data_IF_162488273745
#
_entry.id   IF_162488273745
#
_cell.length_a   1.000
_cell.length_b   1.000
_cell.length_c   1.000
_cell.angle_alpha   90.00
_cell.angle_beta   90.00
_cell.angle_gamma   90.00
#
_symmetry.space_group_name_H-M   'P 1'
#
loop_
_entity.id
_entity.type
_entity.pdbx_description
1 polymer ?
#
# COMPACT_ATOMS: atom_id res chain seq x y z
N UNK A 1 14.56 0.38 -27.35
CA UNK A 1 14.11 1.56 -26.40
C UNK A 1 14.23 2.26 -25.01
N UNK A 2 14.98 3.33 -24.68
CA UNK A 2 15.37 3.34 -23.30
C UNK A 2 14.07 3.35 -22.24
N UNK A 3 13.26 3.03 -21.43
CA UNK A 3 12.08 3.05 -20.51
C UNK A 3 12.64 3.64 -19.28
N UNK A 4 11.37 4.36 -18.29
CA UNK A 4 11.20 3.86 -16.97
C UNK A 4 10.35 2.97 -16.58
N UNK A 5 11.04 2.32 -15.64
CA UNK A 5 9.81 1.10 -14.65
C UNK A 5 9.25 1.29 -13.97
N UNK A 6 7.75 1.43 -13.66
CA UNK A 6 7.45 2.13 -12.36
C UNK A 6 6.71 0.84 -11.44
N UNK A 7 7.55 0.04 -10.13
CA UNK A 7 7.27 -1.33 -10.20
C UNK A 7 6.12 -0.92 -8.74
N UNK A 8 4.87 -1.56 -9.10
CA UNK A 8 4.05 -1.40 -7.78
C UNK A 8 4.00 -2.81 -7.03
N UNK A 9 3.71 -2.49 -5.67
CA UNK A 9 4.33 -3.72 -4.88
C UNK A 9 3.08 -3.66 -3.59
N UNK A 10 2.90 -2.62 -2.93
CA UNK A 10 1.67 -2.47 -1.67
C UNK A 10 1.15 -1.67 -1.84
N UNK A 11 1.29 -0.94 -3.31
CA UNK A 11 0.74 0.73 -3.59
C UNK A 11 -0.30 0.82 -4.45
N UNK A 12 -1.49 -0.21 -4.76
CA UNK A 12 -2.31 -0.22 -5.93
C UNK A 12 -3.24 0.88 -6.12
N UNK A 13 -2.48 2.24 -6.48
CA UNK A 13 -3.17 3.79 -6.74
C UNK A 13 -2.51 4.44 -7.64
N UNK A 14 -3.34 5.16 -7.67
CA UNK A 14 -2.68 6.84 -8.86
C UNK A 14 -2.70 7.75 -7.92
N UNK A 15 -3.21 7.93 -7.16
CA UNK A 15 -2.67 9.63 -6.19
C UNK A 15 -2.28 8.98 -4.83
N UNK A 16 -1.39 10.18 -4.97
CA UNK A 16 -0.48 10.06 -3.65
C UNK A 16 0.58 8.92 -3.51
N UNK A 17 0.91 8.89 -4.55
CA UNK A 17 1.64 7.72 -5.48
C UNK A 17 3.34 8.54 -6.09
N UNK A 18 4.37 9.13 -5.34
CA UNK A 18 5.47 9.47 -5.72
C UNK A 18 6.43 8.77 -6.93
N UNK A 19 6.53 7.12 -6.95
CA UNK A 19 7.07 6.90 -8.14
C UNK A 19 6.36 6.84 -9.44
N UNK A 20 5.22 7.01 -9.62
CA UNK A 20 3.94 7.07 -10.68
C UNK A 20 4.24 8.87 -10.86
N UNK A 21 4.11 9.78 -10.18
CA UNK A 21 3.63 10.86 -10.03
C UNK A 21 5.09 11.47 -10.75
N UNK A 22 6.45 11.47 -10.28
CA UNK A 22 7.65 11.47 -10.63
C UNK A 22 7.84 10.95 -12.37
N UNK A 23 7.65 9.54 -12.72
CA UNK A 23 7.80 9.00 -13.94
C UNK A 23 6.83 9.68 -14.89
N UNK A 24 5.53 9.73 -14.72
CA UNK A 24 4.83 10.79 -15.28
C UNK A 24 5.34 12.05 -15.91
N UNK A 25 6.23 12.48 -14.94
CA UNK A 25 6.78 14.05 -15.52
C UNK A 25 8.61 13.67 -16.18
N UNK A 26 8.43 12.37 -16.66
CA UNK A 26 9.96 11.66 -17.28
C UNK A 26 10.12 12.06 -18.92
N UNK A 27 11.11 12.30 -19.19
CA UNK A 27 10.91 12.13 -21.09
C UNK A 27 11.01 10.53 -21.48
N UNK A 28 10.89 9.87 -20.98
CA UNK A 28 10.85 8.92 -21.01
C UNK A 28 9.69 7.61 -21.05
N UNK A 29 9.54 6.58 -21.95
CA UNK A 29 7.94 6.50 -21.76
C UNK A 29 8.10 5.11 -20.44
N UNK A 30 7.47 4.95 -19.69
CA UNK A 30 6.72 4.33 -18.40
C UNK A 30 6.27 2.91 -18.82
N UNK A 31 6.66 2.15 -18.65
CA UNK A 31 6.19 0.73 -18.09
C UNK A 31 5.78 0.29 -16.41
N UNK A 32 4.73 0.23 -16.74
CA UNK A 32 4.02 0.22 -14.70
C UNK A 32 4.00 -1.34 -15.05
N UNK A 33 4.31 -1.87 -13.63
CA UNK A 33 4.80 -3.41 -13.58
C UNK A 33 3.83 -3.68 -12.49
N UNK A 34 3.00 -4.79 -11.58
CA UNK A 34 2.86 -5.81 -11.17
C UNK A 34 3.22 -7.23 -11.57
N UNK A 35 3.85 -7.67 -9.67
CA UNK A 35 4.33 -9.02 -9.77
C UNK A 35 3.54 -9.70 -9.10
N UNK A 36 3.19 -11.02 -9.39
CA UNK A 36 2.66 -12.30 -8.67
C UNK A 36 3.53 -12.99 -8.47
N UNK A 37 4.85 -12.97 -7.42
CA UNK A 37 6.09 -14.08 -7.19
C UNK A 37 6.05 -15.29 -7.26
N UNK A 38 6.17 -15.99 -7.81
CA UNK A 38 5.64 -17.79 -6.89
C UNK A 38 6.24 -17.60 -5.93
N UNK A 39 7.53 -17.43 -5.40
CA UNK A 39 7.95 -17.85 -4.06
C UNK A 39 7.24 -16.75 -2.87
N UNK A 40 6.82 -15.91 -3.55
CA UNK A 40 5.49 -15.40 -2.35
C UNK A 40 4.62 -15.85 -2.25
N UNK A 41 4.18 -16.95 -3.26
CA UNK A 41 2.95 -17.71 -3.46
C UNK A 41 2.71 -18.92 -2.07
N UNK A 42 4.67 -19.62 -2.21
CA UNK A 42 5.29 -20.50 -1.34
C UNK A 42 5.10 -20.02 0.02
N UNK A 43 5.16 -18.71 0.39
CA UNK A 43 4.93 -18.02 1.88
C UNK A 43 4.06 -18.69 2.93
N UNK A 44 4.20 -18.94 4.28
CA UNK A 44 3.35 -19.99 4.95
C UNK A 44 2.21 -18.52 5.19
N UNK A 45 2.60 -17.71 5.42
CA UNK A 45 1.59 -16.57 5.67
C UNK A 45 0.50 -15.94 3.94
N UNK A 46 1.05 -16.98 3.25
CA UNK A 46 0.18 -16.33 1.85
C UNK A 46 -1.05 -17.59 1.98
N UNK A 47 -2.00 -16.74 1.74
CA UNK A 47 -3.58 -17.68 1.76
C UNK A 47 -4.21 -16.94 -0.11
N UNK A 48 -4.90 -17.98 -0.63
CA UNK A 48 -5.55 -17.73 -1.73
C UNK A 48 -6.43 -16.24 -1.59
N UNK A 49 -6.91 -16.45 -0.46
CA UNK A 49 -7.85 -15.06 -0.36
C UNK A 49 -7.16 -13.32 -0.44
N UNK A 50 -5.81 -13.54 0.18
CA UNK A 50 -4.90 -12.00 -0.42
C UNK A 50 -4.61 -11.80 -1.30
N UNK A 51 -4.45 -12.83 -2.19
CA UNK A 51 -3.58 -12.64 -3.56
C UNK A 51 -5.11 -12.37 -4.61
N UNK A 52 -6.07 -12.84 -4.35
CA UNK A 52 -7.27 -13.05 -5.38
C UNK A 52 -7.93 -11.39 -4.70
N UNK A 53 -7.67 -10.96 -3.64
CA UNK A 53 -7.99 -9.34 -3.25
C UNK A 53 -6.77 -8.69 -3.76
N UNK A 54 -5.49 -9.08 -3.97
CA UNK A 54 -4.40 -8.00 -4.50
C UNK A 54 -4.89 -7.87 -6.23
N UNK A 55 -4.84 -8.99 -6.64
CA UNK A 55 -5.03 -9.19 -8.40
C UNK A 55 -6.31 -8.61 -8.78
N UNK A 56 -7.61 -8.56 -7.82
CA UNK A 56 -8.45 -7.40 -8.28
C UNK A 56 -8.31 -6.13 -8.30
N UNK A 57 -7.44 -5.24 -7.01
CA UNK A 57 -7.09 -4.21 -6.88
C UNK A 57 -6.28 -4.05 -7.93
N UNK A 58 -5.15 -4.72 -8.48
CA UNK A 58 -4.51 -4.41 -9.33
C UNK A 58 -5.00 -4.11 -10.79
N UNK A 59 -5.99 -5.09 -10.87
CA UNK A 59 -7.49 -4.89 -12.15
C UNK A 59 -7.94 -3.61 -12.28
N UNK A 60 -8.11 -3.09 -10.99
CA UNK A 60 -8.93 -2.12 -11.06
C UNK A 60 -7.77 -0.47 -11.36
N UNK A 61 -6.43 -0.88 -10.56
CA UNK A 61 -5.11 -0.38 -10.95
C UNK A 61 -5.05 0.14 -12.49
N UNK A 62 -5.21 -1.34 -13.45
CA UNK A 62 -4.88 -0.98 -14.68
C UNK A 62 -5.78 -0.61 -15.34
N UNK A 63 -6.95 -0.21 -15.61
CA UNK A 63 -7.96 0.58 -15.93
C UNK A 63 -8.16 2.09 -15.85
N UNK A 64 -7.54 2.36 -14.38
CA UNK A 64 -7.44 3.73 -14.07
C UNK A 64 -6.19 4.09 -15.06
N UNK A 65 -5.13 3.33 -14.97
CA UNK A 65 -3.59 3.49 -15.66
C UNK A 65 -4.17 3.87 -17.40
N UNK A 66 -4.84 2.87 -17.63
CA UNK A 66 -5.34 2.98 -19.27
C UNK A 66 -6.46 4.40 -19.98
N UNK A 67 -6.83 5.28 -18.47
CA UNK A 67 -7.04 6.11 -19.08
C UNK A 67 -6.35 7.32 -18.96
N UNK A 68 -5.04 6.86 -19.10
CA UNK A 68 -4.10 7.74 -18.73
C UNK A 68 -3.21 8.12 -19.75
N UNK A 69 -2.99 6.52 -20.55
CA UNK A 69 -2.51 6.46 -21.72
C UNK A 69 -1.19 5.38 -20.97
N UNK A 70 -1.37 5.08 -20.09
CA UNK A 70 -0.51 3.46 -19.49
C UNK A 70 -1.17 2.26 -19.36
N UNK A 71 -0.44 1.33 -19.37
CA UNK A 71 -1.05 0.24 -18.67
C UNK A 71 0.04 -0.80 -17.77
N UNK A 72 -1.39 -1.39 -17.02
CA UNK A 72 -0.12 -1.99 -16.32
C UNK A 72 -0.04 -3.48 -16.85
N UNK A 73 1.13 -3.70 -16.68
CA UNK A 73 1.59 -5.25 -16.97
C UNK A 73 1.81 -5.94 -15.49
N UNK A 74 0.57 -7.10 -15.61
CA UNK A 74 0.64 -7.84 -14.55
C UNK A 74 1.81 -9.29 -15.20
N UNK A 75 2.42 -9.57 -14.44
CA UNK A 75 3.34 -10.60 -14.25
C UNK A 75 3.48 -11.58 -13.27
N UNK A 76 3.33 -13.34 -13.65
CA UNK A 76 3.61 -14.18 -12.75
C UNK A 76 4.83 -14.29 -13.09
N UNK A 77 5.82 -14.14 -12.03
CA UNK A 77 7.34 -14.03 -12.08
C UNK A 77 7.80 -13.70 -11.31
N UNK A 78 9.51 -14.12 -11.10
CA UNK A 78 10.72 -13.60 -9.95
C UNK A 78 10.81 -12.10 -10.43
N UNK A 79 10.85 -11.12 -9.62
CA UNK A 79 11.54 -10.15 -9.81
C UNK A 79 12.12 -9.91 -10.48
N UNK A 80 13.55 -10.41 -10.32
CA UNK A 80 15.24 -10.57 -11.18
C UNK A 80 14.61 -11.11 -12.78
N UNK A 81 14.06 -12.04 -12.98
CA UNK A 81 13.20 -12.78 -14.35
C UNK A 81 12.67 -11.90 -14.82
N UNK A 82 11.42 -11.13 -14.53
CA UNK A 82 10.48 -9.95 -14.87
C UNK A 82 11.38 -8.98 -15.31
N UNK A 83 12.84 -8.76 -14.69
CA UNK A 83 13.25 -7.20 -14.62
C UNK A 83 14.36 -7.62 -15.80
N UNK A 84 14.87 -9.12 -16.34
CA UNK A 84 15.49 -8.99 -16.98
C UNK A 84 14.87 -9.48 -18.63
N UNK A 85 13.26 -10.08 -18.45
CA UNK A 85 12.36 -10.16 -19.69
C UNK A 85 12.28 -9.10 -20.22
N UNK A 86 11.84 -7.70 -19.37
CA UNK A 86 11.82 -6.19 -19.86
C UNK A 86 12.93 -5.29 -19.94
N UNK A 87 14.00 -5.72 -19.67
CA UNK A 87 15.26 -5.35 -20.08
C UNK A 87 15.49 -5.58 -21.33
N UNK A 88 15.79 -7.42 -21.75
CA UNK A 88 15.71 -7.42 -23.11
C UNK A 88 14.98 -7.05 -24.18
N UNK A 89 13.83 -6.80 -24.09
CA UNK A 89 12.87 -5.89 -24.60
C UNK A 89 12.61 -4.87 -24.70
N UNK A 90 13.21 -4.22 -23.45
CA UNK A 90 13.36 -2.59 -23.71
C UNK A 90 14.43 -2.31 -23.15
N UNK A 91 15.37 -1.38 -22.84
CA UNK A 91 16.33 -0.89 -22.22
C UNK A 91 15.86 -0.20 -21.04
N UNK A 92 15.92 -1.20 -19.86
CA UNK A 92 15.43 -0.28 -18.33
C UNK A 92 16.71 0.82 -18.32
N UNK A 93 15.95 2.16 -18.04
CA UNK A 93 17.36 3.47 -17.43
C UNK A 93 17.03 3.51 -16.09
N UNK A 94 15.91 2.74 -15.75
CA UNK A 94 15.49 3.29 -14.45
C UNK A 94 13.82 2.06 -13.72
N UNK A 95 14.17 2.38 -12.44
CA UNK A 95 13.57 1.88 -11.30
C UNK A 95 12.84 2.91 -10.40
N UNK A 96 11.64 2.75 -10.53
CA UNK A 96 10.95 3.22 -9.60
C UNK A 96 10.05 2.77 -9.08
N UNK A 97 9.99 2.46 -7.25
CA UNK A 97 8.90 2.23 -6.44
C UNK A 97 9.23 2.86 -4.79
N UNK A 98 7.99 2.50 -4.46
CA UNK A 98 8.47 2.74 -2.82
C UNK A 98 8.65 1.56 -2.23
N UNK A 99 9.56 2.03 -1.20
CA UNK A 99 9.86 1.10 -0.11
C UNK A 99 9.09 0.24 0.60
N UNK A 100 9.29 -1.17 0.32
CA UNK A 100 8.53 -2.44 0.82
C UNK A 100 8.99 -2.26 2.23
N UNK A 101 8.26 -2.45 3.24
CA UNK A 101 8.50 -3.32 4.92
C UNK A 101 7.69 -4.28 4.62
N UNK A 102 8.16 -5.26 4.80
CA UNK A 102 7.51 -6.92 4.86
C UNK A 102 8.00 -7.39 5.39
N UNK A 103 8.22 -8.82 5.02
CA UNK A 103 8.74 -10.10 6.32
C UNK A 103 10.22 -10.93 5.02
N UNK A 104 10.82 -11.52 5.60
CA UNK A 104 12.32 -11.59 5.21
C UNK A 104 12.62 -11.84 4.13
N UNK A 105 11.34 -12.58 3.34
CA UNK A 105 11.34 -12.89 1.90
C UNK A 105 11.52 -11.48 1.04
N UNK A 106 10.48 -10.51 1.29
CA UNK A 106 10.71 -9.35 0.17
C UNK A 106 12.01 -8.62 0.45
N UNK A 107 12.46 -8.73 1.28
CA UNK A 107 13.88 -7.87 1.79
C UNK A 107 14.70 -8.59 0.83
N UNK A 108 14.77 -9.69 1.28
CA UNK A 108 15.96 -10.95 0.51
C UNK A 108 15.86 -10.71 -1.23
N UNK A 109 14.83 -10.77 -1.75
CA UNK A 109 13.87 -10.12 -2.87
C UNK A 109 14.75 -9.05 -3.70
N UNK A 110 14.53 -7.65 -3.06
CA UNK A 110 15.06 -6.47 -3.20
C UNK A 110 16.35 -6.13 -2.87
N UNK A 111 17.01 -6.79 -2.40
CA UNK A 111 18.60 -6.98 -2.39
C UNK A 111 18.94 -7.81 -3.75
N UNK A 112 18.53 -8.93 -4.48
CA UNK A 112 18.46 -9.44 -5.24
C UNK A 112 17.77 -8.45 -6.60
N UNK A 113 16.83 -7.72 -6.89
CA UNK A 113 16.90 -6.84 -7.63
C UNK A 113 18.02 -5.75 -7.24
N UNK A 114 18.30 -5.19 -6.42
CA UNK A 114 19.57 -4.23 -5.88
C UNK A 114 20.73 -4.48 -6.92
N UNK A 115 21.19 -5.93 -6.75
CA UNK A 115 22.27 -6.81 -7.10
C UNK A 115 22.28 -6.16 -8.61
N UNK A 116 20.98 -7.19 -9.33
CA UNK A 116 20.95 -6.93 -10.72
C UNK A 116 20.56 -5.49 -11.09
N UNK A 117 20.35 -4.77 -10.44
CA UNK A 117 20.52 -3.10 -11.27
C UNK A 117 21.89 -2.62 -11.60
N UNK A 118 22.48 -2.90 -10.40
CA UNK A 118 24.23 -2.52 -9.95
C UNK A 118 24.81 -3.26 -11.50
N UNK A 119 24.51 -4.67 -11.78
CA UNK A 119 24.99 -5.45 -12.91
C UNK A 119 24.77 -4.91 -14.24
N UNK A 120 23.55 -4.34 -14.13
CA UNK A 120 23.04 -3.57 -15.44
C UNK A 120 22.91 -2.29 -15.85
N UNK A 121 23.52 -1.63 -14.43
CA UNK A 121 23.67 -0.22 -14.87
C UNK A 121 22.27 0.51 -15.05
N UNK A 122 21.18 0.10 -14.36
CA UNK A 122 19.69 0.76 -13.92
C UNK A 122 19.65 1.43 -12.99
N UNK A 123 19.23 2.68 -12.96
CA UNK A 123 18.98 3.38 -11.81
C UNK A 123 18.16 3.21 -10.79
N UNK A 124 17.70 2.38 -9.61
CA UNK A 124 16.87 1.99 -8.60
C UNK A 124 16.59 3.37 -7.57
N UNK A 125 15.29 3.81 -8.14
CA UNK A 125 15.19 4.83 -7.09
C UNK A 125 13.80 4.32 -5.90
N UNK A 126 14.12 4.14 -4.83
CA UNK A 126 12.57 4.17 -3.82
C UNK A 126 12.59 5.69 -2.86
N UNK A 127 10.89 5.55 -3.06
CA UNK A 127 10.35 6.45 -2.41
C UNK A 127 9.60 6.08 -1.12
N UNK A 128 9.89 7.19 -0.09
CA UNK A 128 9.90 6.75 1.05
C UNK A 128 8.19 6.44 1.34
N UNK A 129 7.55 4.78 1.85
CA UNK A 129 6.14 4.88 1.96
C UNK A 129 5.74 4.60 3.30
N UNK A 130 4.38 4.97 3.66
CA UNK A 130 3.57 5.28 4.92
C UNK A 130 4.99 6.03 6.18
N UNK A 131 4.35 5.33 7.37
CA UNK A 131 5.34 6.68 8.22
C UNK A 131 6.57 5.71 8.78
N UNK A 132 6.81 4.93 7.56
CA UNK A 132 8.03 4.02 8.02
C UNK A 132 9.78 4.68 7.57
N UNK A 133 10.60 4.74 8.50
CA UNK A 133 11.83 5.74 7.68
C UNK A 133 12.77 4.20 8.72
N UNK A 134 13.17 4.15 6.71
CA UNK A 134 14.37 3.03 6.76
C UNK A 134 15.52 3.57 7.30
N UNK A 135 16.53 2.48 7.88
CA UNK A 135 17.75 2.57 8.37
C UNK A 135 17.41 3.22 9.56
N UNK A 136 16.49 3.62 10.45
CA UNK A 136 15.97 4.14 11.47
C UNK A 136 17.10 3.24 12.80
N UNK A 137 17.88 3.98 13.75
CA UNK A 137 18.90 3.41 14.95
C UNK A 137 18.01 3.74 15.66
N UNK A 138 17.39 4.77 16.38
CA UNK A 138 16.70 5.13 17.47
C UNK A 138 14.84 5.49 16.98
N UNK A 139 14.25 5.18 17.86
CA UNK A 139 12.82 5.11 17.52
C UNK A 139 12.41 6.67 18.36
N UNK A 140 13.10 7.32 19.20
CA UNK A 140 12.19 8.48 19.70
C UNK A 140 12.17 9.51 18.84
N UNK A 141 13.01 9.81 18.00
CA UNK A 141 12.44 10.79 16.94
C UNK A 141 11.31 10.41 15.57
N UNK A 142 10.89 9.34 15.78
CA UNK A 142 10.20 8.29 15.21
C UNK A 142 8.94 9.30 15.00
N UNK A 143 8.43 9.60 15.47
CA UNK A 143 7.07 10.35 15.59
C UNK A 143 6.92 11.26 15.20
N UNK A 144 8.23 12.07 15.82
CA UNK A 144 8.00 13.46 15.32
C UNK A 144 8.28 13.31 13.39
N UNK A 145 9.38 12.66 12.56
CA UNK A 145 9.36 11.92 11.45
C UNK A 145 8.30 11.72 10.51
N UNK A 146 7.40 10.77 11.51
CA UNK A 146 5.88 10.59 10.93
C UNK A 146 5.03 11.31 10.63
N UNK A 147 4.87 12.23 11.92
CA UNK A 147 3.91 13.02 11.64
C UNK A 147 3.99 13.99 10.79
N UNK A 148 5.50 14.65 10.11
CA UNK A 148 6.07 15.26 9.17
C UNK A 148 5.58 14.97 7.92
N UNK A 149 5.77 13.78 7.63
CA UNK A 149 5.88 12.91 6.82
C UNK A 149 3.96 12.87 5.84
N UNK A 150 3.65 12.42 7.21
CA UNK A 150 1.61 12.84 7.15
C UNK A 150 1.00 14.10 6.76
N UNK A 151 1.96 14.96 7.30
CA UNK A 151 2.07 16.71 7.02
C UNK A 151 2.21 16.85 5.71
N UNK A 152 2.85 16.62 4.73
CA UNK A 152 3.32 16.73 3.42
C UNK A 152 1.76 16.24 2.15
N UNK A 153 2.15 17.65 1.63
CA UNK A 153 0.80 17.55 0.38
C UNK A 153 0.60 16.40 -0.29
N UNK A 154 -0.47 15.92 -0.93
CA UNK A 154 -1.11 14.84 -1.45
C UNK A 154 -0.73 14.87 -3.00
N UNK A 155 -0.46 13.62 -3.41
CA UNK A 155 0.03 14.18 -5.26
C UNK A 155 -1.32 13.96 -5.78
N UNK A 156 -1.63 14.68 -6.82
CA UNK A 156 -2.71 14.50 -7.85
C UNK A 156 -1.75 13.24 -8.66
N UNK A 157 -3.93 12.52 -8.97
CA UNK A 157 -3.19 11.25 -10.10
C UNK A 157 -2.43 12.54 -11.32
N UNK A 158 -1.47 11.64 -11.64
CA UNK A 158 -1.12 12.15 -13.58
C UNK A 158 -2.43 12.22 -14.25
N UNK A 159 -2.60 13.10 -15.27
CA UNK A 159 -3.52 13.10 -16.00
C UNK A 159 -3.13 12.22 -17.57
N UNK A 160 -2.22 11.94 -17.56
CA UNK A 160 -1.28 11.48 -18.93
C UNK A 160 -0.15 11.00 -18.67
N UNK A 161 0.14 9.87 -19.09
CA UNK A 161 1.74 9.52 -19.01
C UNK A 161 1.78 8.79 -20.03
N UNK A 162 3.22 8.68 -20.91
CA UNK A 162 3.81 8.36 -21.72
C UNK A 162 4.01 6.69 -21.96
N UNK A 163 2.69 6.05 -21.72
CA UNK A 163 2.85 4.55 -21.55
C UNK A 163 3.57 3.59 -22.34
N UNK A 164 4.69 2.54 -22.19
CA UNK A 164 5.23 1.95 -23.22
C UNK A 164 3.64 1.23 -23.83
N UNK A 165 3.88 1.21 -25.04
CA UNK A 165 2.41 -0.09 -25.58
C UNK A 165 2.89 -1.40 -25.79
N UNK A 166 2.15 -1.73 -23.90
CA UNK A 166 2.49 -3.73 -23.88
C UNK A 166 1.33 -4.33 -24.52
N UNK A 167 1.38 -5.44 -24.75
CA UNK A 167 0.22 -6.18 -24.83
C UNK A 167 -0.13 -7.11 -23.64
N UNK A 168 -0.42 -6.96 -22.44
CA UNK A 168 -0.22 -7.29 -21.06
C UNK A 168 -0.83 -9.05 -20.83
N UNK A 169 -0.14 -9.56 -20.31
CA UNK A 169 -1.04 -11.26 -19.91
C UNK A 169 -2.14 -10.74 -19.08
N UNK A 170 -3.24 -11.44 -19.35
CA UNK A 170 -3.84 -11.63 -18.31
C UNK A 170 -3.46 -12.90 -17.03
N UNK A 171 -3.20 -12.44 -16.10
CA UNK A 171 -2.77 -13.17 -14.89
C UNK A 171 -3.74 -13.54 -13.75
N UNK A 172 -4.31 -14.81 -14.27
CA UNK A 172 -5.79 -15.31 -13.65
C UNK A 172 -5.29 -16.35 -11.95
N UNK A 173 -6.19 -16.42 -10.64
CA UNK A 173 -6.33 -17.54 -10.14
C UNK A 173 -5.86 -18.97 -10.26
N UNK A 174 -6.44 -19.48 -11.46
CA UNK A 174 -6.57 -20.34 -12.22
C UNK A 174 -4.80 -20.35 -12.77
N UNK A 175 -4.08 -19.33 -13.87
CA UNK A 175 -2.87 -19.70 -14.47
C UNK A 175 -2.49 -19.38 -13.46
N UNK A 176 -2.27 -19.24 -11.86
CA UNK A 176 -1.12 -19.50 -10.74
C UNK A 176 -1.23 -20.22 -10.12
N UNK A 177 -2.24 -20.88 -10.74
CA UNK A 177 -2.60 -22.75 -9.78
C UNK A 177 -2.99 -22.49 -8.38
N UNK A 178 -3.78 -21.77 -8.55
CA UNK A 178 -5.14 -21.30 -7.15
C UNK A 178 -6.54 -21.06 -7.64
N UNK A 179 -7.63 -21.56 -6.12
CA UNK A 179 -8.58 -21.01 -6.84
C UNK A 179 -9.42 -20.12 -5.97
N UNK A 180 -10.01 -19.61 -6.39
CA UNK A 180 -10.87 -18.55 -5.77
C UNK A 180 -11.98 -18.75 -4.94
N UNK A 181 -12.14 -18.38 -3.53
CA UNK A 181 -12.65 -18.67 -2.39
C UNK A 181 -13.65 -17.46 -2.31
N UNK A 182 -15.05 -18.46 -2.05
CA UNK A 182 -16.15 -17.71 -1.90
C UNK A 182 -16.29 -16.78 -0.70
N UNK A 183 -16.63 -15.50 -0.34
CA UNK A 183 -16.76 -14.70 0.69
C UNK A 183 -17.96 -14.10 0.57
N UNK A 184 -18.62 -14.09 1.24
CA UNK A 184 -19.86 -14.16 1.23
C UNK A 184 -20.20 -11.94 1.27
N UNK A 185 -19.54 -11.47 2.67
CA UNK A 185 -18.92 -9.73 2.05
C UNK A 185 -17.53 -9.63 2.10
N UNK A 186 -17.35 -9.77 0.53
CA UNK A 186 -16.13 -9.11 -0.06
C UNK A 186 -16.11 -7.58 -0.39
N UNK A 187 -14.78 -6.57 -0.16
CA UNK A 187 -14.73 -5.84 -0.26
C UNK A 187 -15.10 -5.61 -1.55
N UNK A 188 -15.74 -4.33 -2.03
CA UNK A 188 -15.12 -3.81 -3.39
C UNK A 188 -13.61 -3.60 -3.83
N UNK A 189 -13.19 -4.01 -5.17
CA UNK A 189 -11.10 -3.49 -4.77
C UNK A 189 -11.23 -2.24 -5.49
N UNK A 190 -9.94 -1.69 -5.15
CA UNK A 190 -9.63 -0.60 -6.18
C UNK A 190 -9.73 0.67 -5.05
N UNK A 191 -9.21 1.51 -5.92
CA UNK A 191 -8.80 3.07 -4.99
C UNK A 191 -9.89 3.72 -5.09
N UNK A 192 -11.00 3.88 -5.60
CA UNK A 192 -12.37 4.30 -5.73
C UNK A 192 -12.97 3.97 -4.61
N UNK A 193 -13.26 2.38 -4.78
CA UNK A 193 -14.08 1.80 -3.40
C UNK A 193 -13.14 2.35 -2.09
N UNK A 194 -12.04 2.35 -2.24
CA UNK A 194 -11.59 2.51 -0.36
C UNK A 194 -11.87 3.89 -0.19
N UNK A 195 -11.95 4.96 -1.12
CA UNK A 195 -12.59 6.19 -1.09
C UNK A 195 -13.50 6.78 -0.32
N UNK A 196 -14.42 5.89 -1.22
CA UNK A 196 -16.20 5.61 -0.37
C UNK A 196 -15.94 5.27 0.75
N UNK A 197 -15.56 3.95 0.85
CA UNK A 197 -15.39 3.36 2.45
C UNK A 197 -15.06 4.62 3.58
N UNK A 198 -13.79 5.33 3.32
CA UNK A 198 -13.13 6.68 3.72
C UNK A 198 -14.20 7.47 4.13
N UNK A 199 -15.18 7.78 2.90
CA UNK A 199 -16.14 8.50 3.07
C UNK A 199 -17.71 8.26 4.07
N UNK A 200 -17.86 7.06 3.49
CA UNK A 200 -18.87 7.04 4.37
C UNK A 200 -18.53 6.48 5.80
N UNK A 201 -17.39 6.64 6.27
CA UNK A 201 -16.86 6.07 7.89
C UNK A 201 -16.58 7.69 8.41
N UNK A 202 -15.80 8.63 7.58
CA UNK A 202 -16.15 10.06 7.92
C UNK A 202 -17.49 11.12 8.31
N UNK A 203 -18.61 10.55 7.35
CA UNK A 203 -19.34 10.92 7.56
C UNK A 203 -20.82 10.36 8.53
N UNK A 204 -20.78 9.28 8.48
CA UNK A 204 -22.12 8.55 9.47
C UNK A 204 -21.13 7.02 10.31
N UNK A 205 -20.47 6.69 9.79
CA UNK A 205 -20.23 5.07 10.46
C UNK A 205 -18.83 5.39 11.77
N UNK A 206 -18.38 6.50 11.64
CA UNK A 206 -17.27 6.81 12.74
C UNK A 206 -17.32 7.45 13.83
N UNK A 207 -19.06 8.23 13.85
CA UNK A 207 -19.35 8.25 15.47
C UNK A 207 -18.99 7.83 16.30
N UNK A 208 -19.38 6.48 16.32
CA UNK A 208 -19.51 5.76 17.86
C UNK A 208 -18.16 4.87 17.49
N UNK A 209 -17.26 4.97 16.47
CA UNK A 209 -15.89 3.96 16.56
C UNK A 209 -15.16 3.55 17.79
N UNK A 210 -15.00 4.79 18.46
CA UNK A 210 -14.14 4.54 19.74
C UNK A 210 -15.28 3.17 20.58
N UNK A 211 -16.34 3.34 20.83
CA UNK A 211 -17.24 2.52 21.48
C UNK A 211 -17.27 0.95 20.97
N UNK A 212 -17.26 1.13 19.70
CA UNK A 212 -17.83 0.01 18.37
C UNK A 212 -16.50 -1.00 18.43
N UNK A 213 -15.40 -0.64 18.11
CA UNK A 213 -14.24 -0.91 17.69
C UNK A 213 -13.70 -2.37 18.59
N UNK A 214 -14.33 -2.95 19.66
CA UNK A 214 -13.89 -4.15 20.58
C UNK A 214 -14.89 -4.87 20.70
N UNK A 215 -16.50 -4.10 19.88
CA UNK A 215 -17.40 -5.19 19.47
C UNK A 215 -17.30 -6.19 18.65
N UNK A 216 -17.35 -7.58 18.22
CA UNK A 216 -17.13 -7.97 16.92
C UNK A 216 -18.60 -7.92 16.24
N UNK A 217 -19.64 -7.14 16.53
CA UNK A 217 -20.98 -7.58 16.13
C UNK A 217 -21.42 -5.97 15.71
N UNK A 218 -20.70 -5.14 16.47
CA UNK A 218 -20.69 -3.48 16.23
C UNK A 218 -19.72 -3.45 15.30
N UNK A 219 -18.03 -3.90 15.47
CA UNK A 219 -16.91 -3.07 14.52
C UNK A 219 -17.32 -3.40 13.00
N UNK A 220 -18.26 -4.42 12.54
CA UNK A 220 -18.53 -4.71 10.86
C UNK A 220 -19.14 -3.29 10.37
N UNK A 221 -20.03 -2.64 10.99
CA UNK A 221 -20.80 -1.39 10.50
C UNK A 221 -20.29 0.11 11.06
N UNK A 222 -19.41 -0.28 12.11
CA UNK A 222 -19.31 1.20 12.67
C UNK A 222 -17.58 1.68 12.80
N UNK A 223 -16.61 0.33 12.49
CA UNK A 223 -14.67 0.36 12.22
C UNK A 223 -15.17 0.88 10.58
N UNK A 224 -13.76 1.51 10.37
CA UNK A 224 -13.22 2.43 9.32
C UNK A 224 -13.32 1.26 8.05
N UNK A 225 -13.20 0.16 7.77
CA UNK A 225 -13.19 -1.01 7.24
C UNK A 225 -12.18 -1.03 5.82
N UNK A 226 -11.12 -0.06 6.15
CA UNK A 226 -9.96 0.53 5.54
C UNK A 226 -8.89 -0.50 5.25
N UNK A 227 -8.76 -1.67 6.11
CA UNK A 227 -7.79 -2.77 6.61
C UNK A 227 -7.16 -3.29 5.15
N UNK A 228 -8.64 -3.70 4.36
CA UNK A 228 -8.19 -4.52 3.11
C UNK A 228 -7.45 -3.71 2.01
N UNK A 229 -7.60 -2.35 2.18
CA UNK A 229 -7.03 -1.24 1.13
C UNK A 229 -5.85 -0.71 1.94
N UNK A 230 -5.07 -1.00 3.03
CA UNK A 230 -4.08 -0.26 3.64
C UNK A 230 -3.18 -1.51 2.97
N UNK A 231 -3.72 -2.80 3.06
CA UNK A 231 -2.69 -3.93 3.00
C UNK A 231 -1.90 -3.75 1.41
N UNK A 232 -3.02 -3.97 0.30
CA UNK A 232 -2.54 -3.55 -1.19
C UNK A 232 -2.35 -2.10 -1.61
N UNK A 233 -2.45 -1.03 -0.48
CA UNK A 233 -2.00 0.62 -0.70
C UNK A 233 -3.19 1.02 -1.73
N UNK A 234 -4.25 0.60 -1.78
CA UNK A 234 -5.57 1.35 -2.70
C UNK A 234 -5.68 2.69 -2.22
N UNK A 235 -5.39 2.89 -0.98
CA UNK A 235 -5.19 4.48 -0.43
C UNK A 235 -4.01 4.85 0.47
N UNK A 236 -3.68 5.57 0.48
CA UNK A 236 -2.53 6.22 1.21
C UNK A 236 -2.87 6.64 2.95
N UNK A 237 -2.10 5.68 3.84
CA UNK A 237 -2.72 6.09 5.16
C UNK A 237 -2.11 7.92 5.50
N UNK A 238 -1.47 8.49 4.63
CA UNK A 238 -1.26 9.98 4.77
C UNK A 238 -3.02 10.50 4.59
N UNK A 239 -3.07 10.19 3.21
CA UNK A 239 -4.31 10.60 2.78
C UNK A 239 -5.44 10.56 3.91
N UNK A 240 -5.80 9.31 4.61
CA UNK A 240 -6.51 8.79 5.43
C UNK A 240 -6.28 9.53 6.65
N UNK A 241 -4.95 9.66 7.35
CA UNK A 241 -4.94 10.97 8.40
C UNK A 241 -4.88 12.51 7.95
N UNK A 242 -4.66 12.66 7.04
CA UNK A 242 -5.55 13.93 6.48
C UNK A 242 -6.71 14.33 6.42
N UNK A 243 -7.63 13.80 5.63
CA UNK A 243 -8.83 13.55 5.73
C UNK A 243 -9.51 13.28 7.51
N UNK A 244 -9.16 12.15 8.16
CA UNK A 244 -9.49 12.51 9.31
C UNK A 244 -9.36 13.68 10.29
N UNK A 245 -8.10 14.58 9.79
CA UNK A 245 -7.55 15.70 11.18
C UNK A 245 -8.68 17.26 9.96
N UNK A 246 -8.99 16.89 8.77
CA UNK A 246 -9.44 17.97 8.43
C UNK A 246 -11.19 17.57 8.63
N UNK A 247 -11.48 16.42 9.09
CA UNK A 247 -12.71 16.39 9.42
C UNK A 247 -12.50 16.84 11.18
N UNK A 248 -11.99 16.49 11.90
CA UNK A 248 -11.51 17.05 13.29
C UNK A 248 -11.41 18.08 13.67
N UNK A 249 -10.88 18.97 12.60
CA UNK A 249 -10.74 20.67 12.55
C UNK A 249 -11.70 21.37 12.55
N UNK A 250 -13.15 21.17 11.56
CA UNK A 250 -14.21 21.24 11.61
C UNK A 250 -15.03 21.36 12.64
N UNK A 251 -15.12 19.95 12.98
CA UNK A 251 -15.87 19.15 14.23
C UNK A 251 -15.72 20.46 15.86
N UNK A 252 -14.03 20.74 15.64
CA UNK A 252 -13.69 21.60 16.94
C UNK A 252 -14.38 23.10 16.56
N UNK A 253 -14.23 23.43 15.26
CA UNK A 253 -14.68 24.98 15.03
C UNK A 253 -16.60 24.81 15.47
N UNK A 254 -17.11 23.65 14.68
CA UNK A 254 -18.55 23.82 15.35
C UNK A 254 -18.77 23.31 16.42
N UNK A 255 -18.02 22.73 17.27
CA UNK A 255 -18.39 23.05 18.96
C UNK A 255 -18.16 23.72 19.61
N UNK A 256 -16.88 24.43 18.91
CA UNK A 256 -16.95 26.26 19.72
C UNK A 256 -17.47 27.44 19.33
N UNK A 257 -18.71 27.05 18.11
CA UNK A 257 -19.91 27.79 18.15
C UNK A 257 -20.96 27.74 18.73
N UNK A 258 -21.12 26.56 19.82
CA UNK A 258 -21.89 25.82 20.49
C UNK A 258 -23.10 24.76 20.11
N UNK A 259 -22.12 24.30 19.13
CA UNK A 259 -23.14 23.34 18.41
C UNK A 259 -22.89 21.70 18.69
N UNK A 260 -23.73 20.57 19.02
CA UNK A 260 -23.54 19.74 19.31
C UNK A 260 -22.55 18.45 18.18
N UNK A 261 -21.90 17.71 18.21
CA UNK A 261 -20.86 17.28 17.39
C UNK A 261 -20.67 15.53 18.08
N UNK A 262 -21.56 15.42 18.58
CA UNK A 262 -21.84 13.89 19.02
C UNK A 262 -20.59 13.34 20.01
N UNK A 263 -20.51 11.77 19.26
CA UNK A 263 -19.59 11.44 19.99
C UNK A 263 -17.96 11.55 18.65
N UNK A 264 -18.39 12.49 17.68
CA UNK A 264 -17.07 12.50 17.27
C UNK A 264 -15.71 12.53 16.87
N UNK A 265 -15.32 13.55 18.12
CA UNK A 265 -13.85 13.93 18.14
C UNK A 265 -13.61 12.92 19.18
N UNK A 266 -14.26 12.44 19.81
CA UNK A 266 -13.15 11.08 21.00
C UNK A 266 -13.48 10.04 19.80
N UNK A 267 -14.15 9.71 18.95
CA UNK A 267 -13.68 8.46 18.29
C UNK A 267 -12.66 8.64 17.03
N UNK A 268 -12.59 9.71 16.40
CA UNK A 268 -11.41 10.14 15.17
C UNK A 268 -10.36 10.04 15.80
N UNK A 269 -10.71 10.91 17.63
CA UNK A 269 -9.04 10.79 17.94
C UNK A 269 -8.29 9.29 18.16
N UNK A 270 -9.28 8.50 18.58
CA UNK A 270 -9.00 7.27 18.60
C UNK A 270 -8.40 6.43 17.64
N UNK A 271 -9.37 6.94 16.30
CA UNK A 271 -9.00 6.48 14.95
C UNK A 271 -7.50 6.71 14.73
N UNK A 272 -6.93 8.15 14.79
CA UNK A 272 -6.11 8.78 14.20
C UNK A 272 -4.81 7.79 15.03
N UNK A 273 -4.94 7.63 16.85
CA UNK A 273 -4.52 6.28 17.02
C UNK A 273 -4.07 5.02 16.41
N UNK A 274 -5.22 4.55 16.40
CA UNK A 274 -4.55 3.59 15.05
C UNK A 274 -3.93 3.91 13.61
N UNK A 275 -4.32 4.80 13.51
CA UNK A 275 -3.02 4.87 12.07
C UNK A 275 -1.91 5.25 12.16
N UNK A 276 -1.73 5.67 13.97
CA UNK A 276 -0.24 6.17 14.29
C UNK A 276 0.24 4.27 14.51
N UNK A 277 -0.35 3.52 15.16
CA UNK A 277 -0.04 1.92 15.29
C UNK A 277 0.07 1.49 14.14
N UNK A 278 -0.79 1.92 13.08
CA UNK A 278 -0.36 1.12 12.33
C UNK A 278 1.06 1.48 11.29
N UNK A 279 1.70 2.31 11.38
CA UNK A 279 3.06 2.68 10.84
C UNK A 279 3.98 2.31 11.92
N UNK A 280 3.65 2.29 13.22
CA UNK A 280 4.50 2.23 14.50
C UNK A 280 4.93 0.58 14.10
N UNK A 281 3.78 -0.28 14.14
CA UNK A 281 4.02 -1.81 14.15
C UNK A 281 5.25 -2.19 12.55
N UNK A 282 4.82 -1.21 11.84
CA UNK A 282 5.54 -1.55 10.37
C UNK A 282 7.10 -0.74 10.67
N UNK A 283 7.31 -0.09 11.22
CA UNK A 283 8.62 0.55 11.83
C UNK A 283 9.08 -0.29 12.89
N UNK A 284 8.67 -0.74 13.74
CA UNK A 284 9.19 -2.24 14.37
C UNK A 284 9.77 -3.17 13.90
N UNK A 285 8.73 -3.64 12.69
CA UNK A 285 9.12 -4.88 11.51
C UNK A 285 10.36 -4.51 10.89
N UNK A 286 10.40 -3.06 10.42
CA UNK A 286 11.67 -2.42 9.48
C UNK A 286 12.87 -2.23 10.35
N UNK A 287 12.77 -2.33 11.77
CA UNK A 287 13.98 -2.49 12.68
C UNK A 287 14.41 -3.73 12.82
N UNK A 288 13.52 -4.46 13.17
CA UNK A 288 13.60 -6.14 13.66
C UNK A 288 13.22 -6.57 12.88
N UNK A 289 13.72 -7.05 11.61
CA UNK A 289 12.76 -7.74 10.61
C UNK A 289 12.22 -9.56 11.28
N UNK A 290 13.38 -9.89 11.93
CA UNK A 290 13.06 -11.02 12.38
C UNK A 290 11.37 -11.69 13.38
N UNK A 291 10.48 -10.48 13.98
CA UNK A 291 9.32 -10.50 13.97
C UNK A 291 8.59 -10.83 13.48
N UNK A 292 8.93 -11.36 11.86
CA UNK A 292 7.68 -12.20 11.07
C UNK A 292 8.10 -13.71 11.50
N UNK A 293 9.05 -14.02 12.06
CA UNK A 293 9.11 -16.03 12.65
C UNK A 293 9.49 -15.83 14.30
N UNK A 294 9.91 -15.31 14.53
CA UNK A 294 10.40 -15.20 15.83
C UNK A 294 9.51 -13.96 17.07
N UNK A 295 9.48 -14.41 17.99
CA UNK A 295 8.89 -13.43 19.05
C UNK A 295 9.93 -12.81 19.61
N UNK A 296 9.13 -11.80 20.02
CA UNK A 296 9.91 -10.35 20.55
C UNK A 296 10.49 -10.68 21.77
N UNK A 297 9.77 -11.16 22.78
CA UNK A 297 10.50 -11.97 23.70
C UNK A 297 10.47 -12.92 23.53
N UNK A 298 11.66 -13.89 23.78
CA UNK A 298 11.60 -15.35 23.71
C UNK A 298 10.58 -16.17 25.36
N UNK A 299 10.49 -16.02 25.60
CA UNK A 299 9.39 -16.20 26.72
C UNK A 299 7.91 -16.60 26.50
N UNK A 300 7.62 -15.13 25.81
CA UNK A 300 6.21 -15.50 25.14
C UNK A 300 6.27 -17.03 24.08
N UNK A 301 7.19 -17.63 23.57
CA UNK A 301 7.40 -18.74 23.03
C UNK A 301 6.39 -20.15 23.58
N UNK A 302 6.67 -20.01 25.07
CA UNK A 302 6.29 -20.66 26.08
C UNK A 302 4.84 -20.80 26.64
N UNK A 303 4.37 -19.77 26.03
CA UNK A 303 3.17 -19.15 26.44
C UNK A 303 2.15 -19.57 25.89
N UNK A 304 2.20 -20.62 24.34
CA UNK A 304 1.00 -20.46 23.49
C UNK A 304 1.52 -22.24 23.22
N UNK A 305 2.32 -22.95 24.03
CA UNK A 305 2.16 -24.40 23.62
C UNK A 305 0.79 -24.96 24.19
#
# INVERSE_FOLDING_TARGET
MAIEVVWFKRDLRTSDHSPLFDASSSNLPVLCLFLVEPQRLAQPDCDPIHIEWELDCAYELRKKLEATGANLDIMHNDAVEAMEQIHARYTISRIRSHEETGTAWSFDRDKRVSEWCIENKVEWIEYPNNGVIRGMKERDKWKTSRDRRMGLDLLASPKTIAGVQSKPANVTMRSIGMSRRQIIHRPVPGQDAAMDVLRSFLSSRGESYRWSMSSPSLAVDKCSRLAPYFSTGCISVRRVVQATSSKMRRLKEARSRGEDVGGWLQSLSSFQSRLAWHCHFMQKLEMEPTLDTRAQNPLLSLIHI
#
